data_IF_829133784683
#
_entry.id   IF_829133784683
#
_cell.length_a   1.000
_cell.length_b   1.000
_cell.length_c   1.000
_cell.angle_alpha   90.00
_cell.angle_beta   90.00
_cell.angle_gamma   90.00
#
_symmetry.space_group_name_H-M   'P 1'
#
loop_
_entity.id
_entity.type
_entity.pdbx_description
1 polymer ?
#
# COMPACT_ATOMS: atom_id res chain seq x y z
N UNK A 1 14.15 13.90 -15.63
CA UNK A 1 15.24 14.24 -15.83
C UNK A 1 16.08 12.78 -16.39
N UNK A 2 15.45 11.53 -16.12
CA UNK A 2 16.28 10.38 -16.78
C UNK A 2 15.89 10.23 -18.63
N UNK A 3 14.41 10.37 -18.51
CA UNK A 3 14.45 10.49 -20.49
C UNK A 3 15.08 11.56 -21.37
N UNK A 4 15.43 12.19 -20.57
CA UNK A 4 16.52 13.82 -20.54
C UNK A 4 18.02 13.45 -20.74
N UNK A 5 18.28 11.90 -20.06
CA UNK A 5 19.68 11.38 -20.68
C UNK A 5 20.56 11.53 -19.20
N UNK A 6 19.99 12.40 -17.97
CA UNK A 6 20.92 13.11 -17.35
C UNK A 6 20.71 11.59 -16.10
N UNK A 7 22.37 11.50 -15.15
CA UNK A 7 22.39 10.66 -14.49
C UNK A 7 21.81 11.56 -12.65
N UNK A 8 20.88 10.36 -12.17
CA UNK A 8 20.20 10.82 -11.13
C UNK A 8 20.15 9.70 -10.22
N UNK A 9 20.46 10.72 -9.10
CA UNK A 9 20.64 10.20 -7.59
C UNK A 9 19.37 10.66 -7.24
N UNK A 10 18.65 10.12 -6.30
CA UNK A 10 17.66 10.11 -5.00
C UNK A 10 18.36 9.29 -3.71
N UNK A 11 18.24 10.57 -3.29
CA UNK A 11 19.12 10.47 -1.34
C UNK A 11 17.75 10.63 -0.35
N UNK A 12 17.30 9.72 0.21
CA UNK A 12 16.30 9.40 1.61
C UNK A 12 16.72 9.68 2.81
N UNK A 13 16.61 10.14 3.35
CA UNK A 13 16.93 10.14 5.24
C UNK A 13 16.76 8.93 5.80
N UNK A 14 15.08 8.85 5.26
CA UNK A 14 14.72 7.30 6.42
C UNK A 14 14.95 6.25 4.99
N UNK A 15 14.80 4.81 5.90
CA UNK A 15 15.00 3.53 5.15
C UNK A 15 14.23 3.16 4.26
N UNK A 16 13.68 3.75 3.29
CA UNK A 16 13.10 3.45 2.13
C UNK A 16 12.20 4.91 1.37
N UNK A 17 12.57 4.48 0.09
CA UNK A 17 11.77 5.74 -0.23
C UNK A 17 9.77 5.44 -0.74
N UNK A 18 8.99 6.59 -0.74
CA UNK A 18 7.56 6.62 -0.90
C UNK A 18 6.68 6.06 0.61
N UNK A 19 7.49 7.32 1.80
CA UNK A 19 7.32 7.01 2.96
C UNK A 19 5.63 6.67 3.03
N UNK A 20 4.66 6.69 2.16
CA UNK A 20 2.85 6.97 2.75
C UNK A 20 2.99 5.29 1.87
N UNK A 21 3.79 3.79 1.23
CA UNK A 21 3.46 2.94 1.12
C UNK A 21 4.04 1.75 2.12
N UNK A 22 3.80 0.46 2.57
CA UNK A 22 4.52 -0.03 3.12
C UNK A 22 5.72 -0.89 2.33
N UNK A 23 6.39 -1.36 3.64
CA UNK A 23 8.05 -1.47 2.69
C UNK A 23 8.16 -2.76 1.81
N UNK A 24 6.85 -3.92 1.50
CA UNK A 24 7.00 -4.38 0.07
C UNK A 24 6.19 -4.04 -1.05
N UNK A 25 5.68 -2.91 -0.56
CA UNK A 25 4.95 -2.12 -1.79
C UNK A 25 6.05 -0.71 -2.49
N UNK A 26 6.40 -0.26 -1.30
CA UNK A 26 8.11 0.87 -1.72
C UNK A 26 8.94 -0.06 -2.64
N UNK A 27 9.44 -1.29 -2.00
CA UNK A 27 10.41 -2.04 -2.60
C UNK A 27 10.33 -2.35 -4.61
N UNK A 28 8.99 -2.22 -4.48
CA UNK A 28 8.75 -2.54 -6.50
C UNK A 28 8.73 -1.01 -6.94
N UNK A 29 8.37 -0.18 -6.27
CA UNK A 29 9.00 1.22 -7.07
C UNK A 29 10.34 1.56 -7.12
N UNK A 30 11.01 1.16 -5.82
CA UNK A 30 12.40 1.29 -5.56
C UNK A 30 12.93 0.61 -6.99
N UNK A 31 12.95 -0.82 -7.01
CA UNK A 31 13.15 -1.22 -7.94
C UNK A 31 13.21 -1.10 -9.03
N UNK A 32 12.10 -0.42 -9.50
CA UNK A 32 11.41 0.01 -11.11
C UNK A 32 11.93 1.14 -11.39
N UNK A 33 12.56 2.00 -10.70
CA UNK A 33 13.27 2.77 -10.42
C UNK A 33 14.75 2.85 -10.85
N UNK A 34 15.08 1.99 -9.84
CA UNK A 34 16.68 1.20 -10.47
C UNK A 34 17.30 0.95 -11.75
N UNK A 35 15.77 -0.50 -12.20
CA UNK A 35 15.73 -1.20 -13.54
C UNK A 35 15.68 -0.18 -14.37
N UNK A 36 15.02 1.33 -13.91
CA UNK A 36 15.76 2.78 -15.18
C UNK A 36 16.44 3.38 -14.83
N UNK A 37 17.47 3.18 -14.28
CA UNK A 37 18.65 3.87 -14.03
C UNK A 37 18.78 4.87 -13.13
N UNK A 38 17.90 4.77 -11.96
CA UNK A 38 18.81 5.85 -11.07
C UNK A 38 18.90 5.40 -9.52
N UNK A 39 20.24 5.75 -9.52
CA UNK A 39 20.93 5.46 -8.04
C UNK A 39 20.08 5.93 -6.60
N UNK A 40 19.36 4.86 -6.31
CA UNK A 40 18.50 5.23 -4.76
C UNK A 40 19.43 4.87 -3.55
N UNK A 41 19.31 5.95 -2.87
CA UNK A 41 20.63 5.95 -1.80
C UNK A 41 19.56 6.00 -0.42
N UNK A 42 19.08 5.03 0.62
CA UNK A 42 18.18 5.00 1.43
C UNK A 42 19.11 5.43 2.71
N UNK A 43 18.50 5.43 4.16
CA UNK A 43 19.11 5.89 5.00
C UNK A 43 20.52 6.68 4.95
N UNK A 44 20.41 7.86 4.27
CA UNK A 44 21.26 8.42 3.29
C UNK A 44 20.96 10.18 3.64
N UNK A 45 21.06 10.98 4.54
CA UNK A 45 20.91 11.85 4.79
C UNK A 45 22.16 13.27 4.35
N UNK A 46 21.34 14.26 3.69
CA UNK A 46 21.77 15.29 3.32
C UNK A 46 22.49 16.24 4.36
N UNK A 47 23.40 16.68 4.28
CA UNK A 47 23.60 18.13 5.43
C UNK A 47 24.10 18.94 5.01
N UNK A 48 24.74 19.03 3.74
CA UNK A 48 25.26 20.66 3.22
C UNK A 48 24.60 20.23 1.50
N UNK A 49 25.21 21.44 0.65
CA UNK A 49 24.59 21.75 -0.60
C UNK A 49 25.78 22.49 -0.95
N UNK A 50 26.81 22.23 -1.58
CA UNK A 50 28.47 23.32 -1.98
C UNK A 50 27.90 23.49 -3.39
N UNK A 51 28.90 23.62 -4.10
CA UNK A 51 28.64 24.66 -5.73
C UNK A 51 29.35 23.10 -6.10
N UNK A 52 29.86 21.98 -5.71
CA UNK A 52 30.29 20.94 -6.67
C UNK A 52 29.60 19.57 -6.14
N UNK A 53 28.63 19.55 -5.04
CA UNK A 53 27.39 18.35 -4.76
C UNK A 53 26.99 18.79 -3.32
N UNK A 54 26.32 17.21 -2.91
CA UNK A 54 25.79 17.32 -1.52
C UNK A 54 26.77 16.56 -0.53
N UNK A 55 26.91 17.01 0.22
CA UNK A 55 27.27 16.13 1.64
C UNK A 55 26.22 15.13 2.32
N UNK A 56 26.83 14.35 2.56
CA UNK A 56 26.06 12.97 3.28
C UNK A 56 26.17 13.23 4.65
N UNK A 57 25.31 12.94 5.46
CA UNK A 57 25.91 12.51 7.32
C UNK A 57 26.96 11.76 7.41
N UNK A 58 27.37 10.58 6.51
CA UNK A 58 28.78 9.33 6.94
C UNK A 58 29.58 10.70 6.24
N UNK A 59 30.12 11.44 5.35
CA UNK A 59 30.92 12.60 4.81
C UNK A 59 31.22 11.94 3.83
N UNK A 60 29.94 11.26 2.99
CA UNK A 60 29.96 11.05 1.10
C UNK A 60 29.62 12.16 1.15
N UNK A 61 30.40 12.77 -0.09
CA UNK A 61 29.80 13.93 -1.18
C UNK A 61 29.77 13.04 -2.29
N UNK A 62 28.21 13.66 -3.23
CA UNK A 62 28.00 13.23 -4.13
C UNK A 62 28.12 14.54 -5.06
N UNK A 63 28.71 14.20 -6.28
CA UNK A 63 29.00 15.12 -7.22
C UNK A 63 27.56 15.16 -7.87
N UNK A 64 27.15 16.87 -7.91
CA UNK A 64 25.99 17.19 -8.73
C UNK A 64 26.08 18.27 -9.56
N UNK A 65 25.64 18.65 -10.72
CA UNK A 65 25.37 19.89 -11.67
C UNK A 65 24.18 20.53 -11.20
N UNK A 66 22.99 19.93 -10.54
CA UNK A 66 21.52 19.91 -10.41
C UNK A 66 21.06 19.52 -8.99
N UNK A 67 20.70 20.00 -7.92
CA UNK A 67 20.25 19.82 -6.92
C UNK A 67 18.22 20.17 -6.77
N UNK A 68 18.13 19.67 -6.73
CA UNK A 68 16.40 19.47 -6.47
C UNK A 68 16.05 19.09 -5.05
N UNK A 69 15.77 19.71 -4.42
CA UNK A 69 15.39 19.69 -2.97
C UNK A 69 13.87 19.94 -3.27
N UNK A 70 13.76 17.65 -2.91
CA UNK A 70 12.13 17.28 -2.87
C UNK A 70 11.57 16.94 -1.17
N UNK A 71 12.06 17.63 -0.29
CA UNK A 71 12.31 17.25 1.23
C UNK A 71 10.49 17.28 1.67
N UNK A 72 9.39 17.55 1.08
CA UNK A 72 8.61 17.53 1.77
C UNK A 72 7.81 19.00 1.45
N UNK A 73 6.91 19.36 2.18
CA UNK A 73 6.12 21.03 2.09
C UNK A 73 6.16 20.83 3.71
N UNK A 74 5.85 22.41 3.87
CA UNK A 74 5.15 22.76 5.33
C UNK A 74 4.10 23.78 5.30
N UNK A 75 2.90 23.80 5.83
CA UNK A 75 2.12 24.66 5.76
C UNK A 75 2.46 25.97 5.73
N UNK A 76 1.99 27.10 5.03
CA UNK A 76 2.65 28.29 5.10
C UNK A 76 1.36 29.06 5.85
N UNK A 77 1.36 29.23 7.16
CA UNK A 77 0.77 29.86 8.25
C UNK A 77 1.36 31.07 9.10
N UNK A 78 2.77 31.45 8.66
CA UNK A 78 3.13 32.25 9.26
C UNK A 78 2.22 33.63 9.76
N UNK A 79 1.48 33.86 8.65
CA UNK A 79 0.34 35.13 8.84
C UNK A 79 -0.97 34.86 9.25
N UNK A 80 -1.38 33.72 9.45
CA UNK A 80 -2.74 33.19 10.19
C UNK A 80 -2.19 33.48 11.91
N UNK A 81 -0.33 32.83 12.44
CA UNK A 81 -0.10 32.90 13.38
C UNK A 81 0.19 33.86 14.24
N UNK A 82 0.77 35.03 13.20
CA UNK A 82 0.96 36.37 13.44
C UNK A 82 -0.97 37.10 13.45
N UNK A 83 -1.70 36.61 13.15
CA UNK A 83 -2.56 36.91 13.33
C UNK A 83 -3.63 36.82 14.63
N UNK A 84 -2.78 35.54 15.29
CA UNK A 84 -3.42 35.17 16.70
C UNK A 84 -4.40 33.73 15.79
N UNK A 85 -4.69 33.13 15.28
CA UNK A 85 -4.81 32.04 14.72
C UNK A 85 -4.66 30.68 15.27
N UNK A 86 -5.78 29.78 15.49
CA UNK A 86 -5.33 28.23 16.10
C UNK A 86 -4.28 27.88 15.08
N UNK A 87 -3.32 27.61 15.34
CA UNK A 87 -2.61 25.91 14.65
C UNK A 87 -2.29 25.14 14.85
N UNK A 88 -1.74 23.84 14.37
CA UNK A 88 -1.62 22.51 15.02
C UNK A 88 -0.27 22.77 14.84
N UNK A 89 0.23 21.65 15.89
CA UNK A 89 1.53 21.25 16.36
C UNK A 89 2.46 21.12 14.80
N UNK A 90 2.34 20.80 13.72
CA UNK A 90 2.41 20.42 12.47
C UNK A 90 2.33 21.52 11.18
N UNK A 91 2.42 22.99 12.44
CA UNK A 91 1.67 23.92 11.10
C UNK A 91 0.48 24.35 10.70
N UNK A 92 -0.43 23.19 10.54
CA UNK A 92 -1.70 23.67 9.96
C UNK A 92 -2.39 24.52 10.44
N UNK A 93 -3.24 25.15 9.58
CA UNK A 93 -4.34 26.09 10.07
C UNK A 93 -5.20 25.25 10.76
N UNK A 94 -5.51 25.24 11.99
CA UNK A 94 -7.26 24.63 12.74
C UNK A 94 -8.15 25.48 12.33
N UNK A 95 -9.05 24.04 11.41
CA UNK A 95 -10.46 24.63 10.93
C UNK A 95 -11.60 23.59 11.51
N UNK A 96 -12.46 24.25 11.58
CA UNK A 96 -14.33 23.33 11.49
C UNK A 96 -14.12 22.63 10.26
N UNK A 97 -15.30 21.97 10.28
CA UNK A 97 -16.14 21.07 9.02
C UNK A 97 -16.81 22.30 7.93
N UNK A 98 -16.77 23.35 8.41
CA UNK A 98 -17.04 24.70 7.61
C UNK A 98 -15.80 25.46 7.17
N UNK A 99 -14.66 25.01 7.39
CA UNK A 99 -13.53 25.62 6.92
C UNK A 99 -13.30 26.80 7.30
N UNK A 100 -13.66 27.16 8.61
CA UNK A 100 -13.69 28.55 9.38
C UNK A 100 -12.60 28.00 10.64
N UNK A 101 -11.79 29.47 10.79
CA UNK A 101 -10.59 29.39 11.80
C UNK A 101 -11.19 29.21 13.18
N UNK A 102 -10.44 30.00 14.08
CA UNK A 102 -10.08 30.34 15.98
C UNK A 102 -11.32 31.47 15.08
N UNK A 103 -10.92 32.12 14.25
CA UNK A 103 -12.36 33.14 13.93
C UNK A 103 -13.48 33.39 13.12
N UNK A 104 -14.44 33.22 13.17
CA UNK A 104 -15.49 33.47 12.57
C UNK A 104 -15.73 33.96 10.97
N UNK A 105 -14.85 34.36 11.04
CA UNK A 105 -15.39 35.43 9.63
C UNK A 105 -13.59 35.23 8.40
N UNK A 106 -12.97 34.22 9.25
CA UNK A 106 -11.33 33.85 8.73
C UNK A 106 -11.84 32.27 8.00
N UNK A 107 -11.10 31.95 6.63
CA UNK A 107 -11.64 31.13 6.65
C UNK A 107 -10.13 30.40 6.18
N UNK A 108 -9.52 29.48 5.87
CA UNK A 108 -8.38 28.63 5.57
C UNK A 108 -8.74 27.22 4.91
N UNK A 109 -8.51 27.33 3.70
CA UNK A 109 -8.42 25.79 3.21
C UNK A 109 -7.11 25.47 2.21
N UNK A 110 -6.69 24.48 1.53
CA UNK A 110 -6.07 23.68 0.98
C UNK A 110 -5.06 22.89 1.95
N UNK A 111 -3.36 23.55 1.22
CA UNK A 111 -2.23 22.32 2.09
C UNK A 111 -1.92 23.29 3.52
N UNK A 112 -2.15 24.30 3.52
CA UNK A 112 -2.19 25.10 4.73
C UNK A 112 -3.32 24.68 5.75
N UNK A 113 -4.44 24.35 5.69
CA UNK A 113 -5.14 23.91 6.47
C UNK A 113 -5.61 22.75 6.81
N UNK A 114 -6.07 22.89 8.09
CA UNK A 114 -6.00 20.92 8.72
C UNK A 114 -7.24 20.50 8.06
N UNK A 115 -7.49 19.13 7.73
CA UNK A 115 -8.44 18.36 7.89
C UNK A 115 -9.08 17.07 8.99
N UNK A 116 -10.08 16.76 8.79
CA UNK A 116 -10.36 15.42 9.21
C UNK A 116 -10.08 14.31 8.85
N UNK A 117 -9.03 13.38 9.74
CA UNK A 117 -8.76 12.24 9.19
C UNK A 117 -10.05 10.62 9.47
N UNK A 118 -10.18 10.51 8.03
CA UNK A 118 -11.51 9.26 8.34
C UNK A 118 -11.48 8.19 9.59
N UNK A 119 -10.27 7.70 9.52
CA UNK A 119 -10.38 6.87 10.80
C UNK A 119 -10.19 7.17 12.14
N UNK A 120 -9.23 8.45 12.69
CA UNK A 120 -9.38 8.94 13.69
C UNK A 120 -10.11 9.98 14.47
N UNK A 121 -10.72 10.26 13.38
CA UNK A 121 -11.26 11.85 13.16
C UNK A 121 -10.03 13.19 13.89
N UNK A 122 -9.02 12.46 14.19
CA UNK A 122 -7.62 13.96 14.49
C UNK A 122 -7.40 14.96 13.33
N UNK A 123 -7.13 16.40 13.74
CA UNK A 123 -6.45 16.67 12.64
C UNK A 123 -5.18 16.24 11.78
N UNK A 124 -5.28 16.28 10.64
CA UNK A 124 -4.47 15.69 9.90
C UNK A 124 -3.87 16.73 8.55
N UNK A 125 -2.94 16.40 8.23
CA UNK A 125 -2.55 17.63 6.98
C UNK A 125 -2.06 16.39 5.57
N UNK A 126 -3.16 16.72 4.68
CA UNK A 126 -3.36 16.06 3.42
C UNK A 126 -3.25 17.49 2.12
N UNK A 127 -1.89 17.34 1.79
CA UNK A 127 -1.13 18.44 1.02
C UNK A 127 -1.85 18.11 -0.94
N UNK A 128 -3.29 17.91 -1.00
CA UNK A 128 -3.37 17.05 -2.17
C UNK A 128 -4.82 18.09 -2.84
N UNK A 129 -4.31 18.26 -4.61
CA UNK A 129 -4.79 19.55 -5.26
C UNK A 129 -6.51 18.93 -5.29
N UNK A 130 -6.76 17.94 -4.92
CA UNK A 130 -8.74 17.35 -5.02
C UNK A 130 -9.41 17.81 -4.37
N UNK A 131 -8.50 17.91 -3.09
CA UNK A 131 -8.85 18.14 -1.50
C UNK A 131 -9.24 19.86 -1.63
N UNK A 132 -8.28 20.69 -1.52
CA UNK A 132 -7.80 21.91 -2.12
C UNK A 132 -9.32 22.41 -3.03
N UNK A 133 -9.36 21.93 -4.01
CA UNK A 133 -10.53 22.62 -4.79
C UNK A 133 -11.98 21.91 -4.33
N UNK A 134 -12.35 20.89 -3.68
CA UNK A 134 -13.52 20.82 -3.02
C UNK A 134 -13.72 21.53 -1.85
N UNK A 135 -12.63 22.09 -1.17
CA UNK A 135 -12.85 22.88 -0.08
C UNK A 135 -12.55 24.28 -0.60
N UNK A 136 -12.74 24.62 -1.51
CA UNK A 136 -12.20 25.62 -2.22
C UNK A 136 -13.62 26.09 -2.71
N UNK A 137 -14.54 25.66 -3.47
CA UNK A 137 -15.80 25.50 -3.72
C UNK A 137 -17.23 25.53 -2.22
N UNK A 138 -16.62 24.76 -1.74
CA UNK A 138 -17.41 24.52 -0.04
C UNK A 138 -17.39 25.81 0.73
N UNK A 139 -16.47 26.69 0.50
CA UNK A 139 -16.12 28.09 1.45
C UNK A 139 -17.01 29.15 0.34
N UNK A 140 -16.41 29.04 -0.84
CA UNK A 140 -17.51 30.11 -1.64
C UNK A 140 -18.99 29.91 -1.63
N UNK A 141 -19.70 28.42 -1.69
CA UNK A 141 -20.78 27.57 -1.07
C UNK A 141 -21.21 28.51 0.28
N UNK A 142 -20.44 28.68 1.36
CA UNK A 142 -20.90 28.92 3.09
C UNK A 142 -20.88 30.69 2.69
N UNK A 143 -19.91 30.84 2.23
CA UNK A 143 -20.02 32.69 1.77
C UNK A 143 -20.76 33.40 1.28
N UNK A 144 -21.57 32.56 0.15
CA UNK A 144 -23.01 32.87 -0.12
C UNK A 144 -24.16 32.32 0.35
N UNK A 145 -24.18 31.93 1.75
CA UNK A 145 -25.21 31.54 2.52
C UNK A 145 -25.88 30.20 2.41
N UNK A 146 -25.32 29.09 1.08
CA UNK A 146 -25.31 27.32 1.59
C UNK A 146 -25.38 26.89 2.87
N UNK A 147 -25.65 26.23 3.38
CA UNK A 147 -25.53 25.00 4.38
C UNK A 147 -24.40 24.05 3.67
N UNK A 148 -23.57 24.30 4.09
CA UNK A 148 -22.84 22.42 3.85
C UNK A 148 -21.21 22.27 4.61
N UNK A 149 -21.11 21.33 4.48
CA UNK A 149 -19.50 20.62 5.09
C UNK A 149 -18.67 20.20 4.64
N UNK A 150 -17.51 19.99 4.97
CA UNK A 150 -16.47 19.38 4.50
C UNK A 150 -16.58 17.68 5.10
N UNK A 151 -16.55 16.73 4.44
CA UNK A 151 -16.19 15.24 4.92
C UNK A 151 -14.78 14.88 5.06
N UNK A 152 -14.61 14.08 6.21
CA UNK A 152 -13.12 13.57 6.99
C UNK A 152 -12.65 13.11 5.84
N UNK A 153 -11.16 13.22 5.56
CA UNK A 153 -10.46 12.99 4.10
C UNK A 153 -9.42 11.37 4.16
N UNK A 154 -9.51 10.56 3.22
CA UNK A 154 -9.20 9.54 3.12
C UNK A 154 -7.72 9.67 2.63
N UNK A 155 -7.31 10.24 2.52
CA UNK A 155 -5.62 11.06 1.78
C UNK A 155 -5.53 10.00 0.18
N UNK A 156 -6.11 9.64 -0.97
CA UNK A 156 -5.98 9.22 -1.86
C UNK A 156 -5.12 9.75 -2.97
N UNK A 157 -4.28 9.09 -2.96
CA UNK A 157 -3.06 9.79 -3.96
C UNK A 157 -2.21 8.53 -4.92
N UNK A 158 -1.92 9.15 -6.04
CA UNK A 158 -1.46 8.19 -7.20
C UNK A 158 -0.40 9.05 -7.62
N UNK A 159 0.99 8.20 -7.76
CA UNK A 159 2.16 8.98 -8.80
C UNK A 159 2.92 7.97 -9.72
N UNK A 160 2.83 8.58 -10.99
CA UNK A 160 3.12 7.92 -12.15
C UNK A 160 4.93 8.19 -11.89
N UNK A 161 5.58 6.81 -12.51
CA UNK A 161 7.05 6.64 -12.35
C UNK A 161 7.76 5.59 -13.98
N UNK A 162 7.84 5.91 -14.44
CA UNK A 162 8.83 5.34 -16.25
C UNK A 162 7.30 4.42 -16.71
N UNK A 163 6.40 4.83 -16.47
CA UNK A 163 4.78 3.95 -16.55
C UNK A 163 4.41 2.86 -15.45
N UNK A 164 5.29 2.88 -14.78
CA UNK A 164 4.87 2.41 -13.40
C UNK A 164 3.64 3.50 -12.78
N UNK A 165 2.31 2.98 -11.71
CA UNK A 165 2.40 3.55 -10.96
C UNK A 165 1.87 3.26 -9.41
N UNK A 166 1.93 4.25 -8.82
CA UNK A 166 1.70 3.50 -7.59
C UNK A 166 1.09 4.76 -6.23
N UNK A 167 -0.40 4.08 -6.14
CA UNK A 167 -1.06 4.73 -5.74
C UNK A 167 -1.63 3.63 -3.69
N UNK A 168 -2.44 5.09 -2.72
CA UNK A 168 -2.65 4.66 -1.68
C UNK A 168 -3.81 5.59 -1.55
N UNK A 169 -4.95 4.91 -0.42
CA UNK A 169 -5.68 5.56 0.37
C UNK A 169 -5.94 4.41 1.64
N UNK A 170 -6.68 5.65 2.61
CA UNK A 170 -6.57 5.54 4.00
C UNK A 170 -4.97 4.98 5.03
N UNK A 171 -4.98 4.15 5.44
CA UNK A 171 -4.11 3.91 6.17
C UNK A 171 -2.87 3.01 5.90
N UNK A 172 -1.65 2.99 6.10
CA UNK A 172 -0.53 1.80 5.77
C UNK A 172 -0.55 1.00 7.27
N UNK A 173 -0.30 -0.34 6.94
CA UNK A 173 0.07 -0.95 7.91
C UNK A 173 0.58 -0.55 8.95
N UNK A 174 1.62 0.00 9.11
CA UNK A 174 2.76 0.56 10.05
C UNK A 174 1.63 1.84 10.75
N UNK A 175 1.05 2.54 10.50
CA UNK A 175 0.27 3.70 10.73
C UNK A 175 -0.72 2.64 11.78
N UNK A 176 -1.62 1.77 11.26
CA UNK A 176 -2.93 0.96 11.42
C UNK A 176 -2.28 0.01 12.94
N UNK A 177 -0.86 -0.09 13.08
CA UNK A 177 -0.13 -1.07 13.99
C UNK A 177 0.22 -0.23 14.98
N UNK A 178 0.62 1.27 14.57
CA UNK A 178 0.74 2.00 15.57
C UNK A 178 0.25 2.30 16.35
N UNK A 179 -0.92 2.60 15.82
CA UNK A 179 -2.68 2.76 16.33
C UNK A 179 -3.27 1.77 17.26
N UNK A 180 -2.09 0.01 17.51
CA UNK A 180 -2.62 -0.63 18.42
C UNK A 180 -4.12 -1.47 17.76
N UNK A 181 -4.75 -1.30 16.60
CA UNK A 181 -5.53 -1.86 16.08
C UNK A 181 -4.90 -3.22 15.54
N UNK A 182 -6.11 -4.30 15.57
CA UNK A 182 -5.89 -5.65 15.24
C UNK A 182 -6.71 -5.35 14.30
N UNK A 183 -5.55 -5.92 13.22
CA UNK A 183 -5.58 -6.02 11.44
C UNK A 183 -6.08 -7.45 10.33
N UNK A 184 -6.48 -7.56 9.53
CA UNK A 184 -6.16 -8.59 8.35
C UNK A 184 -5.77 -7.73 7.14
N UNK A 185 -4.54 -7.93 7.15
CA UNK A 185 -3.64 -7.83 5.91
C UNK A 185 -3.69 -8.53 4.62
N UNK A 186 -3.64 -8.02 3.75
CA UNK A 186 -4.39 -9.36 1.82
C UNK A 186 -3.84 -8.12 0.98
N UNK A 187 -2.72 -8.96 1.06
CA UNK A 187 -1.81 -8.49 0.25
C UNK A 187 -1.95 -9.92 -1.16
N UNK A 188 -2.34 -9.28 -2.51
CA UNK A 188 -2.56 -10.12 -3.64
C UNK A 188 -1.78 -9.55 -4.84
N UNK A 189 -0.83 -9.95 -5.43
CA UNK A 189 -0.75 -9.90 -7.00
C UNK A 189 -1.39 -10.11 -8.29
N UNK A 190 -2.42 -9.59 -8.22
CA UNK A 190 -3.51 -9.55 -9.65
C UNK A 190 -2.60 -9.28 -10.66
N UNK A 191 -3.73 -9.76 -12.14
CA UNK A 191 -3.74 -8.99 -13.08
C UNK A 191 -4.01 -8.17 -13.68
N UNK A 192 -4.13 -7.22 -14.26
CA UNK A 192 -4.71 -5.96 -14.78
C UNK A 192 -5.91 -6.58 -15.17
N UNK A 193 -6.30 -7.01 -15.87
CA UNK A 193 -7.19 -7.56 -16.91
C UNK A 193 -6.85 -9.46 -17.06
N UNK A 194 -7.49 -10.01 -17.81
CA UNK A 194 -8.12 -11.49 -17.96
C UNK A 194 -6.44 -12.04 -18.65
N UNK A 195 -5.53 -12.55 -17.67
CA UNK A 195 -4.91 -13.25 -18.30
C UNK A 195 -4.15 -13.64 -19.78
N UNK A 196 -5.30 -14.47 -20.40
CA UNK A 196 -5.52 -15.15 -21.77
C UNK A 196 -5.73 -13.42 -22.84
N UNK A 197 -5.83 -13.09 -22.49
CA UNK A 197 -6.07 -11.31 -23.12
C UNK A 197 -4.43 -10.93 -23.56
N UNK A 198 -4.21 -10.63 -24.42
CA UNK A 198 -2.93 -9.85 -24.53
C UNK A 198 -2.59 -8.82 -23.79
N UNK A 199 -1.52 -8.57 -23.24
CA UNK A 199 -1.13 -7.16 -22.45
C UNK A 199 -1.69 -6.63 -21.09
N UNK A 200 -1.80 -8.24 -20.73
CA UNK A 200 -2.24 -8.13 -19.28
C UNK A 200 -0.83 -7.96 -18.12
N UNK A 201 -0.54 -6.42 -17.64
CA UNK A 201 0.39 -6.60 -16.39
C UNK A 201 -0.18 -6.56 -15.20
N UNK A 202 1.12 -7.49 -14.20
CA UNK A 202 0.90 -7.65 -13.10
C UNK A 202 0.63 -6.21 -12.00
N UNK A 203 -0.56 -6.61 -11.60
CA UNK A 203 -0.68 -5.75 -10.08
C UNK A 203 -0.02 -6.24 -8.85
N UNK A 204 0.32 -5.49 -7.55
CA UNK A 204 0.59 -5.42 -6.64
C UNK A 204 -0.26 -4.67 -5.90
N UNK A 205 -1.36 -5.58 -4.99
CA UNK A 205 -2.27 -4.77 -3.97
C UNK A 205 -2.46 -5.27 -2.80
N UNK A 206 -2.71 -4.13 -1.86
CA UNK A 206 -2.33 -4.48 -0.06
C UNK A 206 -3.96 -3.78 0.06
N UNK A 207 -4.81 -4.54 1.19
CA UNK A 207 -5.72 -4.10 1.38
C UNK A 207 -5.75 -4.44 3.47
N UNK A 208 -5.77 -3.11 3.83
CA UNK A 208 -5.94 -3.28 5.28
C UNK A 208 -7.14 -3.45 5.76
N UNK A 209 -7.64 -3.91 6.66
CA UNK A 209 -8.95 -4.43 7.25
C UNK A 209 -8.86 -4.50 8.80
N UNK A 210 -9.54 -3.92 9.45
CA UNK A 210 -10.09 -3.87 11.04
C UNK A 210 -10.75 -5.20 10.93
N UNK A 211 -10.17 -6.32 12.00
CA UNK A 211 -10.62 -7.10 12.11
C UNK A 211 -11.29 -7.60 13.01
N UNK A 212 -12.17 -6.49 13.58
CA UNK A 212 -13.60 -6.06 14.52
C UNK A 212 -14.63 -5.96 13.46
N UNK A 213 -14.19 -4.85 13.25
CA UNK A 213 -15.27 -4.09 12.14
C UNK A 213 -15.95 -4.36 10.69
N UNK A 214 -15.03 -4.95 10.47
CA UNK A 214 -14.27 -5.07 8.91
C UNK A 214 -14.32 -3.98 7.71
N UNK A 215 -14.11 -3.34 8.33
CA UNK A 215 -14.24 -1.73 7.99
C UNK A 215 -12.26 -1.71 6.94
N UNK A 216 -12.55 -1.03 5.47
CA UNK A 216 -11.36 -0.76 5.14
C UNK A 216 -10.51 0.04 5.73
N UNK A 217 -9.40 0.17 6.21
CA UNK A 217 -8.78 1.23 6.83
C UNK A 217 -8.05 1.83 5.87
N UNK A 218 -7.20 0.71 5.14
CA UNK A 218 -6.72 1.88 3.67
C UNK A 218 -6.10 0.36 2.46
N UNK A 219 -5.80 0.61 1.37
CA UNK A 219 -5.27 0.02 0.80
C UNK A 219 -4.03 0.73 -0.21
N UNK A 220 -3.43 0.06 -1.16
CA UNK A 220 -1.80 0.57 -1.69
C UNK A 220 -1.94 -0.65 -2.93
N UNK A 221 -1.61 0.18 -4.13
CA UNK A 221 -1.73 -0.55 -5.12
C UNK A 221 -0.72 0.03 -6.66
N UNK A 222 0.42 -0.80 -6.49
CA UNK A 222 1.44 -0.46 -7.55
C UNK A 222 1.14 -1.40 -8.84
N UNK A 223 1.75 -0.89 -10.39
CA UNK A 223 1.71 -1.64 -11.16
C UNK A 223 1.66 -0.76 -12.63
N UNK A 224 1.37 -1.59 -13.60
CA UNK A 224 1.53 -0.57 -14.74
C UNK A 224 0.07 0.18 -15.13
N UNK A 225 -0.64 -0.93 -15.41
CA UNK A 225 -2.13 -0.50 -15.82
C UNK A 225 -3.18 -1.00 -14.97
N UNK A 226 -4.32 0.08 -14.31
CA UNK A 226 -5.43 -0.25 -13.87
C UNK A 226 -5.27 0.21 -12.66
N UNK A 227 -4.22 0.56 -12.02
CA UNK A 227 -4.16 1.21 -10.59
C UNK A 227 -4.94 2.22 -10.29
N UNK A 228 -5.50 3.12 -10.94
CA UNK A 228 -6.24 4.35 -10.86
C UNK A 228 -7.45 3.74 -10.89
N UNK A 229 -8.16 2.69 -11.43
CA UNK A 229 -9.40 2.34 -11.52
C UNK A 229 -9.35 1.28 -10.07
N UNK A 230 -8.98 0.86 -9.65
CA UNK A 230 -8.82 0.28 -8.50
C UNK A 230 -8.63 0.85 -7.36
N UNK A 231 -7.99 1.68 -6.69
CA UNK A 231 -7.63 2.59 -5.91
C UNK A 231 -8.93 3.22 -5.93
N UNK A 232 -9.41 4.05 -6.74
CA UNK A 232 -10.77 4.62 -6.46
C UNK A 232 -11.78 3.59 -6.09
N UNK A 233 -11.81 2.88 -6.85
CA UNK A 233 -13.17 1.46 -6.19
C UNK A 233 -13.05 1.65 -4.57
N UNK A 234 -11.64 1.30 -4.69
CA UNK A 234 -11.52 1.17 -2.78
C UNK A 234 -11.95 2.56 -2.15
N UNK A 235 -10.96 3.53 -2.51
CA UNK A 235 -11.35 5.09 -2.25
C UNK A 235 -12.97 4.86 -1.93
N UNK A 236 -13.96 4.77 -2.92
CA UNK A 236 -15.02 5.06 -3.02
C UNK A 236 -15.91 4.40 -2.23
N UNK A 237 -15.83 2.86 -1.95
CA UNK A 237 -15.95 2.17 -0.94
C UNK A 237 -15.84 2.29 0.28
N UNK A 238 -14.84 2.73 0.87
CA UNK A 238 -14.16 3.29 2.22
C UNK A 238 -14.93 4.70 2.80
N UNK A 239 -15.55 5.22 1.34
CA UNK A 239 -16.50 6.82 1.62
C UNK A 239 -18.13 6.31 2.11
N UNK A 240 -18.38 4.66 0.85
CA UNK A 240 -19.85 4.86 1.31
C UNK A 240 -20.07 4.14 2.66
N UNK A 241 -19.08 3.64 3.63
CA UNK A 241 -18.89 2.73 4.43
C UNK A 241 -19.11 1.34 4.34
N UNK A 242 -18.71 0.78 2.70
CA UNK A 242 -18.98 -0.06 2.54
C UNK A 242 -17.85 -1.25 3.55
N UNK A 243 -18.20 -2.29 3.92
CA UNK A 243 -17.29 -3.38 4.62
C UNK A 243 -16.50 -4.00 3.46
N UNK A 244 -15.17 -4.90 4.15
CA UNK A 244 -14.23 -5.20 2.93
C UNK A 244 -14.54 -6.51 2.73
N UNK A 245 -15.20 -7.60 3.49
CA UNK A 245 -16.48 -8.48 2.78
C UNK A 245 -17.77 -8.29 1.88
N UNK A 246 -17.97 -6.92 1.36
CA UNK A 246 -18.81 -6.04 0.67
C UNK A 246 -18.06 -6.07 -0.72
N UNK A 247 -17.28 -5.69 -0.60
CA UNK A 247 -16.31 -5.80 -2.09
C UNK A 247 -16.22 -7.11 -2.82
N UNK A 248 -16.19 -8.37 -2.18
CA UNK A 248 -17.06 -9.15 -3.22
C UNK A 248 -18.36 -9.18 -3.96
N UNK A 249 -19.33 -8.40 -3.77
CA UNK A 249 -20.63 -8.51 -4.31
C UNK A 249 -20.55 -7.25 -5.29
N UNK A 250 -19.42 -6.75 -5.56
CA UNK A 250 -19.28 -5.40 -6.46
C UNK A 250 -19.43 -5.94 -7.77
N UNK A 251 -20.69 -5.29 -8.47
CA UNK A 251 -20.98 -5.64 -9.83
C UNK A 251 -19.82 -4.33 -10.97
N UNK A 252 -18.98 -5.16 -11.08
CA UNK A 252 -18.02 -4.18 -11.69
C UNK A 252 -17.77 -4.69 -12.96
N UNK A 253 -17.63 -3.39 -14.09
CA UNK A 253 -17.78 -3.97 -16.01
C UNK A 253 -17.14 -4.94 -15.58
N UNK A 254 -17.30 -5.45 -16.51
CA UNK A 254 -15.95 -6.86 -16.98
C UNK A 254 -16.15 -6.40 -18.54
N UNK A 255 -14.97 -6.92 -19.36
CA UNK A 255 -14.52 -7.44 -20.88
C UNK A 255 -13.24 -8.34 -20.30
N UNK A 256 -12.90 -8.87 -21.25
CA UNK A 256 -11.52 -9.26 -21.50
C UNK A 256 -9.80 -8.65 -21.59
N UNK A 257 -10.43 -7.69 -22.02
CA UNK A 257 -8.96 -6.37 -22.32
C UNK A 257 -9.52 -5.52 -21.07
N UNK A 258 -10.77 -5.34 -20.20
CA UNK A 258 -11.01 -4.35 -19.38
C UNK A 258 -10.39 -4.55 -17.49
N UNK A 259 -10.80 -5.80 -17.82
CA UNK A 259 -10.51 -6.47 -16.44
C UNK A 259 -10.84 -8.36 -16.16
N UNK A 260 -10.92 -9.06 -14.99
CA UNK A 260 -11.42 -10.29 -15.11
C UNK A 260 -12.21 -10.20 -14.58
N UNK A 261 -13.08 -11.54 -14.86
CA UNK A 261 -14.62 -11.92 -14.52
C UNK A 261 -14.23 -11.48 -13.07
N UNK A 262 -13.47 -12.43 -12.16
CA UNK A 262 -13.06 -11.64 -10.86
C UNK A 262 -12.21 -10.70 -10.86
N UNK A 263 -12.76 -9.23 -10.60
CA UNK A 263 -12.05 -8.11 -10.60
C UNK A 263 -10.57 -8.34 -9.15
N UNK A 264 -9.65 -7.77 -9.38
CA UNK A 264 -8.86 -7.74 -8.41
C UNK A 264 -10.00 -6.96 -6.87
N UNK A 265 -10.53 -6.41 -6.85
CA UNK A 265 -11.14 -5.84 -6.22
C UNK A 265 -12.24 -6.94 -5.45
N UNK A 266 -13.35 -7.88 -6.25
CA UNK A 266 -13.76 -8.58 -5.68
C UNK A 266 -12.55 -9.92 -4.99
N UNK A 267 -11.84 -10.28 -5.23
CA UNK A 267 -10.91 -11.19 -4.66
C UNK A 267 -10.25 -10.45 -4.24
N UNK A 268 -9.77 -9.45 -3.80
CA UNK A 268 -9.66 -8.88 -2.04
C UNK A 268 -10.64 -8.83 -1.33
N UNK A 269 -12.03 -9.19 -1.46
CA UNK A 269 -13.55 -9.01 -0.57
C UNK A 269 -13.44 -10.75 -0.27
N UNK A 270 -12.99 -11.62 -1.14
CA UNK A 270 -13.14 -12.96 -1.34
C UNK A 270 -12.12 -13.66 -0.52
N UNK A 271 -10.46 -12.88 -0.34
CA UNK A 271 -9.63 -13.47 0.01
C UNK A 271 -10.33 -13.22 2.10
N UNK A 272 -10.19 -11.55 1.65
CA UNK A 272 -11.38 -10.91 3.19
C UNK A 272 -12.05 -12.04 4.47
N UNK A 273 -13.58 -12.53 3.23
CA UNK A 273 -13.87 -13.78 3.83
C UNK A 273 -13.55 -14.58 4.43
N UNK A 274 -12.43 -14.72 3.40
CA UNK A 274 -11.78 -16.68 4.47
C UNK A 274 -11.07 -16.65 5.35
N UNK A 275 -10.23 -15.45 5.36
CA UNK A 275 -9.59 -14.80 6.29
C UNK A 275 -10.32 -15.05 7.64
N UNK A 276 -11.69 -14.24 7.63
CA UNK A 276 -12.50 -13.52 8.52
C UNK A 276 -13.29 -15.13 9.25
N UNK A 277 -13.59 -16.25 8.19
CA UNK A 277 -14.30 -17.12 8.46
C UNK A 277 -12.83 -18.50 9.37
N UNK A 278 -12.05 -17.94 9.52
CA UNK A 278 -11.34 -18.56 10.03
C UNK A 278 -9.83 -19.20 9.01
N UNK A 279 -9.52 -19.12 7.70
CA UNK A 279 -8.45 -19.10 6.89
C UNK A 279 -7.52 -18.85 7.75
N UNK A 280 -6.68 -19.74 8.13
CA UNK A 280 -4.90 -19.59 8.54
C UNK A 280 -4.20 -18.92 7.45
N UNK A 281 -3.33 -17.59 7.97
CA UNK A 281 -2.58 -16.60 7.01
C UNK A 281 -0.86 -16.58 7.72
N UNK A 282 -0.17 -16.37 6.98
CA UNK A 282 0.88 -15.77 7.48
C UNK A 282 1.67 -14.58 6.82
N UNK A 283 2.15 -13.53 7.29
CA UNK A 283 2.78 -12.27 6.50
C UNK A 283 3.95 -12.89 6.13
N UNK A 284 4.23 -12.39 4.99
CA UNK A 284 5.92 -12.11 4.62
C UNK A 284 6.63 -12.06 5.72
N UNK A 285 7.05 -10.92 6.42
CA UNK A 285 7.60 -10.82 7.75
C UNK A 285 7.36 -11.51 9.04
N UNK A 286 6.43 -12.22 9.25
CA UNK A 286 6.28 -12.93 9.85
C UNK A 286 7.01 -14.89 9.68
N UNK A 287 7.66 -14.91 8.41
CA UNK A 287 8.13 -16.14 7.83
C UNK A 287 8.97 -16.57 8.62
N UNK A 288 9.95 -15.90 8.95
CA UNK A 288 10.98 -16.46 9.27
C UNK A 288 11.31 -16.83 10.88
N UNK A 289 10.29 -15.99 11.28
CA UNK A 289 10.14 -16.53 13.14
C UNK A 289 9.43 -18.52 13.01
N UNK A 290 8.34 -17.94 12.23
CA UNK A 290 7.63 -19.53 12.24
C UNK A 290 8.10 -20.65 11.90
N UNK A 291 9.21 -20.59 10.62
CA UNK A 291 10.59 -21.49 10.88
C UNK A 291 11.37 -21.93 11.80
N UNK A 292 12.01 -20.81 11.94
CA UNK A 292 12.73 -20.94 13.24
C UNK A 292 12.16 -21.52 14.73
N UNK A 293 10.77 -21.35 14.56
CA UNK A 293 9.95 -22.07 15.40
C UNK A 293 9.53 -23.81 14.95
N UNK A 294 10.28 -24.03 13.88
CA UNK A 294 9.93 -25.07 13.76
C UNK A 294 8.69 -25.35 12.62
N UNK A 295 7.74 -24.96 12.26
CA UNK A 295 6.95 -24.86 10.87
C UNK A 295 7.77 -25.65 10.08
N UNK A 296 7.09 -26.30 8.99
CA UNK A 296 7.17 -26.86 8.07
C UNK A 296 6.89 -26.08 6.48
N UNK A 297 7.88 -25.69 5.60
CA UNK A 297 7.35 -24.66 4.43
C UNK A 297 7.28 -25.17 3.35
N UNK A 298 6.43 -25.63 2.69
CA UNK A 298 5.78 -26.27 1.60
C UNK A 298 5.85 -25.62 0.44
N UNK A 299 6.18 -25.31 -1.05
CA UNK A 299 6.01 -24.70 -1.98
C UNK A 299 5.15 -26.09 -2.79
N UNK A 300 4.25 -25.40 -3.14
CA UNK A 300 3.14 -26.04 -4.38
C UNK A 300 3.24 -25.72 -5.38
N UNK A 301 4.42 -24.97 -6.08
CA UNK A 301 4.89 -24.38 -7.34
C UNK A 301 5.00 -25.63 -8.42
N UNK A 302 5.25 -25.68 -9.94
CA UNK A 302 5.78 -26.47 -10.29
C UNK A 302 7.12 -26.65 -9.97
N UNK A 303 7.93 -27.59 -10.18
CA UNK A 303 8.63 -28.42 -9.90
C UNK A 303 9.68 -27.17 -11.02
N UNK A 304 9.56 -26.42 -12.07
CA UNK A 304 10.63 -25.27 -13.12
C UNK A 304 10.23 -24.07 -11.97
N UNK A 305 8.96 -23.70 -11.63
CA UNK A 305 8.85 -22.13 -10.64
C UNK A 305 10.29 -22.80 -9.52
N UNK A 306 10.34 -23.87 -8.63
CA UNK A 306 11.26 -23.74 -7.44
C UNK A 306 12.23 -23.85 -7.92
N UNK A 307 12.65 -24.66 -9.53
CA UNK A 307 14.12 -24.48 -9.50
C UNK A 307 14.66 -23.27 -9.99
N UNK A 308 13.94 -22.39 -10.51
CA UNK A 308 14.08 -21.11 -10.63
C UNK A 308 14.26 -19.91 -9.84
N UNK A 309 13.96 -20.53 -8.62
CA UNK A 309 14.14 -19.87 -6.93
C UNK A 309 13.36 -20.07 -6.11
N UNK A 310 13.66 -20.36 -4.78
CA UNK A 310 12.74 -20.79 -3.60
C UNK A 310 13.02 -20.36 -2.68
N UNK A 311 12.13 -20.62 -1.36
CA UNK A 311 12.37 -19.64 0.09
C UNK A 311 12.98 -20.72 0.67
N UNK A 312 13.95 -19.93 1.02
CA UNK A 312 15.58 -21.34 1.64
C UNK A 312 14.41 -22.01 2.77
N UNK A 313 14.62 -23.26 2.54
CA UNK A 313 14.22 -24.78 3.48
C UNK A 313 12.89 -25.18 3.01
N UNK A 314 12.57 -24.25 2.22
CA UNK A 314 10.70 -24.83 1.42
C UNK A 314 10.95 -26.53 0.90
N UNK A 315 10.16 -27.37 0.96
CA UNK A 315 9.58 -28.26 0.40
C UNK A 315 9.10 -28.58 -0.84
N UNK A 316 9.62 -28.76 -1.99
CA UNK A 316 8.03 -28.81 -3.13
C UNK A 316 7.51 -30.08 -3.06
N UNK A 317 6.16 -29.54 -3.01
CA UNK A 317 5.24 -30.42 -3.32
C UNK A 317 3.67 -29.87 -4.55
N UNK A 318 4.62 -30.22 -5.63
CA UNK A 318 3.01 -29.59 -6.71
C UNK A 318 1.73 -29.75 -6.24
N UNK A 319 0.71 -29.24 -6.14
CA UNK A 319 -0.47 -28.54 -6.04
C UNK A 319 -1.06 -29.95 -6.41
N UNK A 320 -1.25 -30.30 -7.82
CA UNK A 320 -1.45 -31.27 -8.21
C UNK A 320 -0.83 -32.99 -7.61
N UNK A 321 -0.18 -32.42 -7.22
CA UNK A 321 0.31 -33.85 -6.64
C UNK A 321 0.50 -33.78 -4.76
N UNK A 322 0.04 -32.83 -4.38
CA UNK A 322 -0.25 -32.46 -3.10
C UNK A 322 -1.33 -33.64 -2.43
N UNK A 323 -2.62 -33.75 -3.00
CA UNK A 323 -3.55 -34.97 -2.65
C UNK A 323 -2.84 -36.86 -2.46
N UNK A 324 -2.22 -36.59 -3.24
CA UNK A 324 -1.85 -37.90 -2.63
C UNK A 324 -0.30 -37.86 -2.50
N UNK A 325 0.20 -36.74 -2.17
CA UNK A 325 1.57 -36.42 -1.45
C UNK A 325 1.48 -35.84 -0.06
N UNK A 326 0.50 -35.68 0.74
CA UNK A 326 0.51 -35.50 1.95
C UNK A 326 0.57 -36.05 2.77
N UNK A 327 1.11 -37.40 2.91
CA UNK A 327 1.74 -38.16 3.76
C UNK A 327 2.75 -37.65 4.37
N UNK A 328 3.81 -37.18 3.07
CA UNK A 328 5.21 -36.35 3.10
C UNK A 328 5.24 -35.52 4.17
N UNK A 329 4.25 -35.12 4.55
CA UNK A 329 4.40 -33.47 5.95
C UNK A 329 3.25 -34.17 7.05
N UNK A 330 2.88 -35.79 7.43
CA UNK A 330 2.17 -36.01 8.48
C UNK A 330 2.70 -35.82 9.49
N UNK A 331 4.27 -35.80 9.61
CA UNK A 331 4.56 -35.61 11.00
C UNK A 331 4.78 -33.97 11.42
N UNK A 332 4.77 -33.34 10.91
CA UNK A 332 4.46 -31.32 11.09
C UNK A 332 2.96 -31.59 11.47
N UNK A 333 3.19 -30.75 13.01
CA UNK A 333 1.96 -29.78 13.73
C UNK A 333 1.59 -28.45 13.28
N UNK A 334 2.95 -27.86 12.23
CA UNK A 334 2.53 -26.10 11.79
C UNK A 334 3.27 -26.57 10.21
N UNK A 335 2.33 -26.31 9.79
CA UNK A 335 2.64 -26.21 8.18
C UNK A 335 2.72 -24.87 7.21
N UNK A 336 2.79 -24.51 6.45
CA UNK A 336 3.01 -23.04 5.65
C UNK A 336 3.34 -23.61 4.44
N UNK A 337 1.98 -23.63 3.70
CA UNK A 337 2.04 -23.48 2.11
C UNK A 337 2.45 -22.19 1.22
N UNK A 338 2.79 -22.25 0.20
CA UNK A 338 2.69 -20.57 -0.85
C UNK A 338 3.24 -21.59 -1.90
N UNK A 339 2.61 -20.31 -2.65
CA UNK A 339 2.42 -20.55 -4.35
C UNK A 339 3.21 -19.27 -4.62
N UNK A 340 3.07 -18.61 -5.98
CA UNK A 340 3.94 -17.52 -7.11
C UNK A 340 3.17 -16.62 -6.19
N UNK A 341 1.87 -16.31 -6.25
CA UNK A 341 0.89 -15.55 -5.85
C UNK A 341 -0.06 -15.36 -4.59
N UNK A 342 -0.24 -16.36 -4.12
CA UNK A 342 -1.14 -16.84 -2.83
C UNK A 342 -2.18 -17.72 -3.06
N UNK A 343 -2.66 -17.60 -4.81
CA UNK A 343 -4.21 -18.41 -4.53
C UNK A 343 -3.79 -20.10 -4.92
N UNK A 344 -2.90 -20.64 -5.83
CA UNK A 344 -2.52 -22.07 -5.33
C UNK A 344 -2.61 -22.26 -3.78
N UNK A 345 -1.40 -21.76 -3.25
CA UNK A 345 -1.36 -22.06 -2.04
C UNK A 345 -2.68 -22.13 -1.28
N UNK A 346 -3.31 -20.86 -1.30
CA UNK A 346 -4.93 -21.06 -0.73
C UNK A 346 -5.68 -22.42 -0.82
N UNK A 347 -5.55 -22.77 -2.33
CA UNK A 347 -6.01 -23.70 -2.64
C UNK A 347 -5.45 -25.32 -1.87
N UNK A 348 -4.28 -25.23 -2.06
CA UNK A 348 -3.31 -26.45 -0.67
C UNK A 348 -3.79 -26.06 0.51
N UNK A 349 -3.82 -24.92 1.37
CA UNK A 349 -4.86 -24.84 2.47
C UNK A 349 -5.53 -25.34 2.57
N UNK A 350 -6.67 -24.94 2.26
CA UNK A 350 -7.84 -25.78 2.27
C UNK A 350 -7.93 -26.78 1.86
N UNK A 351 -7.35 -27.30 0.94
CA UNK A 351 -7.32 -29.12 0.46
C UNK A 351 -6.58 -29.61 2.00
N UNK A 352 -5.36 -29.35 2.19
CA UNK A 352 -4.90 -29.99 3.71
C UNK A 352 -5.76 -29.47 4.85
N UNK A 353 -6.25 -28.54 5.26
CA UNK A 353 -7.58 -28.51 6.40
C UNK A 353 -8.74 -29.45 6.31
N UNK A 354 -8.93 -29.73 5.06
CA UNK A 354 -9.90 -30.98 4.66
C UNK A 354 -9.30 -31.80 5.00
N UNK A 355 -7.96 -32.48 4.99
CA UNK A 355 -7.42 -33.79 5.10
C UNK A 355 -7.29 -33.51 6.70
N UNK A 356 -7.03 -32.72 7.88
CA UNK A 356 -6.72 -32.82 8.90
C UNK A 356 -5.55 -31.46 9.50
N UNK A 357 -5.44 -31.18 8.92
CA UNK A 357 -3.70 -30.72 9.00
C UNK A 357 -3.95 -29.34 9.71
N UNK A 358 -3.23 -28.70 10.73
CA UNK A 358 -3.47 -27.44 10.76
C UNK A 358 -2.25 -26.54 9.90
N UNK A 359 -2.53 -25.67 8.69
CA UNK A 359 -2.23 -25.28 8.05
C UNK A 359 -2.45 -24.05 7.83
N UNK A 360 -1.00 -23.06 7.17
CA UNK A 360 -1.60 -21.50 7.09
C UNK A 360 -1.26 -21.41 5.62
N UNK A 361 -1.48 -20.36 4.74
CA UNK A 361 -0.95 -19.82 3.75
C UNK A 361 -0.12 -19.08 3.74
N UNK A 362 0.64 -18.51 3.10
CA UNK A 362 1.74 -17.79 3.14
C UNK A 362 1.30 -16.70 2.47
N UNK A 363 1.12 -14.93 2.65
CA UNK A 363 -0.24 -14.64 1.88
C UNK A 363 0.59 -13.95 0.44
N UNK A 364 0.48 -13.69 -0.62
CA UNK A 364 0.60 -13.07 -1.48
C UNK A 364 2.31 -13.77 -1.84
N UNK A 365 2.07 -14.60 -1.44
CA UNK A 365 3.30 -16.16 -1.60
C UNK A 365 4.33 -15.41 -1.97
N UNK A 366 5.24 -16.56 -2.63
CA UNK A 366 6.84 -16.17 -3.24
C UNK A 366 7.34 -14.91 -3.64
N UNK A 367 6.31 -14.14 -4.78
CA UNK A 367 6.62 -12.70 -4.94
C UNK A 367 6.41 -11.87 -3.98
N UNK A 368 5.88 -11.98 -2.94
CA UNK A 368 5.13 -10.74 -2.06
C UNK A 368 6.60 -10.97 -0.74
N UNK A 369 6.74 -11.92 -0.93
CA UNK A 369 7.79 -12.57 0.44
C UNK A 369 9.32 -11.81 -0.37
N UNK A 370 9.06 -11.77 -2.07
CA UNK A 370 10.70 -11.79 -2.30
C UNK A 370 10.88 -10.30 -2.59
N UNK A 371 9.91 -9.47 -2.34
CA UNK A 371 9.92 -7.79 -2.71
C UNK A 371 9.96 -7.75 -1.04
N UNK A 372 9.64 -8.25 0.05
CA UNK A 372 9.74 -7.95 1.85
C UNK A 372 11.22 -7.94 1.21
N UNK A 373 12.33 -9.10 1.14
CA UNK A 373 13.48 -9.39 1.15
C UNK A 373 14.63 -7.88 0.37
N UNK A 374 13.90 -7.20 -0.67
CA UNK A 374 14.29 -6.33 -1.83
C UNK A 374 15.00 -4.72 -0.64
N UNK A 375 16.43 -4.97 -0.32
CA UNK A 375 16.73 -3.46 0.48
C UNK A 375 16.63 -2.31 -0.26
#
# INVERSE_FOLDING_TARGET
LRHQGLAVTLVEAGSQIMGPLDVEMAAIVAKHMRDNGVDIRTNAQATEISETGVTLQNGQTLEADLVIAAIGVRPASELAQAAGLEVSDRGGIIVDAQQRTSDPHIFALGDAATKKDIHSGDNTLVPLAQTANRHGRLVADIITGRTTSSLPVLGTAIVGLFGLAAASTGWNERRVRAEGKDVRVIPLPPSSHAGYYPGAAQLHMKMIVDAESDAILGAQIVGEEGVDKRIDVIATAMRAGLSATDLADLELAYAPQFGSAKDPINFAGFINDNIARGEKTVQWHELDERLASGALLVDVRSPEEFASGAIPGAVNIPLDELRVRHEEIADHDDVIVHCQVGLRGHNAARLLTNLGYDVANLDGGYLTWTNGQED
#
